data_IF_258434387703
#
_entry.id   IF_258434387703
#
_cell.length_a   1.000
_cell.length_b   1.000
_cell.length_c   1.000
_cell.angle_alpha   90.00
_cell.angle_beta   90.00
_cell.angle_gamma   90.00
#
_symmetry.space_group_name_H-M   'P 1'
#
loop_
_entity.id
_entity.type
_entity.pdbx_description
1 polymer ?
#
# COMPACT_ATOMS: atom_id res chain seq x y z
N UNK A 1 -14.47 3.77 -16.20
CA UNK A 1 -14.31 2.45 -16.52
C UNK A 1 -13.87 2.16 -15.76
N UNK A 2 -14.37 0.91 -14.77
CA UNK A 2 -13.26 0.02 -13.83
C UNK A 2 -12.24 -0.48 -13.85
N UNK A 3 -11.39 -0.10 -12.46
CA UNK A 3 -9.54 -0.34 -12.80
C UNK A 3 -9.41 -1.08 -11.62
N UNK A 4 -8.48 -1.78 -11.44
CA UNK A 4 -8.14 -2.73 -10.29
C UNK A 4 -6.78 -2.05 -9.74
N UNK A 5 -6.03 -1.28 -8.80
CA UNK A 5 -5.17 -1.36 -7.90
C UNK A 5 -4.75 -2.10 -6.46
N UNK A 6 -3.37 -2.03 -6.45
CA UNK A 6 -3.09 -2.77 -5.19
C UNK A 6 -2.42 -1.63 -3.93
N UNK A 7 -3.52 -1.91 -3.23
CA UNK A 7 -3.17 -1.14 -1.69
C UNK A 7 -1.83 -2.22 -0.73
N UNK A 8 -1.42 -1.93 -0.16
CA UNK A 8 -0.73 -2.61 1.15
C UNK A 8 -0.98 -1.52 2.20
N UNK A 9 -1.54 -2.35 3.48
CA UNK A 9 -1.62 -1.26 4.79
C UNK A 9 -0.45 -1.92 5.59
N UNK A 10 0.43 -1.16 5.47
CA UNK A 10 1.77 -1.99 6.47
C UNK A 10 2.15 -2.01 7.48
N UNK A 11 3.07 -2.92 7.98
CA UNK A 11 2.76 -3.35 9.17
C UNK A 11 2.81 -2.30 10.44
N UNK A 12 3.71 -1.18 9.77
CA UNK A 12 3.42 0.16 11.04
C UNK A 12 1.94 0.26 11.06
N UNK A 13 1.30 0.86 10.14
CA UNK A 13 -0.42 0.63 10.36
C UNK A 13 -1.29 -0.61 10.79
N UNK A 14 -0.48 -2.05 10.63
CA UNK A 14 -1.28 -2.64 11.16
C UNK A 14 -1.19 -2.63 12.77
N UNK A 15 0.51 -2.65 13.63
CA UNK A 15 0.68 -2.46 14.83
C UNK A 15 -0.06 -1.54 15.52
N UNK A 16 -0.40 -0.26 14.75
CA UNK A 16 -0.84 0.80 15.70
C UNK A 16 -2.95 0.77 15.39
N UNK A 17 -3.05 -0.36 15.19
CA UNK A 17 -4.48 -0.32 14.95
C UNK A 17 -5.27 0.82 14.03
N UNK A 18 -4.87 1.19 13.03
CA UNK A 18 -5.37 1.73 11.66
C UNK A 18 -5.57 1.13 10.68
N UNK A 19 -5.91 -0.09 10.94
CA UNK A 19 -6.31 -1.29 9.57
C UNK A 19 -7.49 -0.17 9.34
N UNK A 20 -8.64 -0.50 10.06
CA UNK A 20 -10.00 0.06 9.42
C UNK A 20 -10.18 1.04 9.26
N UNK A 21 -8.93 2.18 9.68
CA UNK A 21 -9.23 3.42 9.49
C UNK A 21 -9.18 3.83 8.27
N UNK A 22 -7.45 3.50 7.32
CA UNK A 22 -7.16 3.18 6.46
C UNK A 22 -8.25 3.04 5.34
N UNK A 23 -9.09 1.33 5.54
CA UNK A 23 -10.01 0.98 4.63
C UNK A 23 -11.00 1.51 4.44
N UNK A 24 -11.37 2.13 5.84
CA UNK A 24 -13.09 3.04 5.85
C UNK A 24 -12.35 4.34 4.68
N UNK A 25 -11.62 4.57 4.62
CA UNK A 25 -11.37 6.41 3.97
C UNK A 25 -11.72 5.46 2.03
N UNK A 26 -11.34 4.35 1.82
CA UNK A 26 -11.08 4.22 0.65
C UNK A 26 -13.12 3.72 0.68
N UNK A 27 -13.44 2.52 1.35
CA UNK A 27 -14.72 2.54 1.41
C UNK A 27 -15.53 3.62 1.08
N UNK A 28 -15.59 4.34 2.07
CA UNK A 28 -16.26 5.66 2.15
C UNK A 28 -16.19 6.58 0.78
N UNK A 29 -15.44 6.63 -0.18
CA UNK A 29 -15.02 7.30 -0.89
C UNK A 29 -15.35 6.51 -2.52
N UNK A 30 -16.17 5.00 -2.40
CA UNK A 30 -16.75 4.72 -2.94
C UNK A 30 -16.27 3.52 -3.94
N UNK A 31 -14.94 2.84 -3.34
CA UNK A 31 -14.06 2.09 -4.03
C UNK A 31 -14.54 0.65 -3.13
N UNK A 32 -14.69 -0.43 -4.49
CA UNK A 32 -15.06 -1.55 -4.28
C UNK A 32 -13.75 -2.78 -3.47
N UNK A 33 -14.18 -3.46 -2.38
CA UNK A 33 -12.76 -4.27 -1.93
C UNK A 33 -13.00 -5.37 -2.67
N UNK A 34 -12.09 -6.10 -3.80
CA UNK A 34 -12.05 -7.03 -4.47
C UNK A 34 -11.99 -8.07 -3.72
N UNK A 35 -10.19 -7.70 -3.03
CA UNK A 35 -9.74 -8.45 -2.16
C UNK A 35 -8.92 -8.47 -1.12
N UNK A 36 -8.55 -8.63 0.31
CA UNK A 36 -8.44 -8.85 1.27
C UNK A 36 -7.25 -9.47 1.59
N UNK A 37 -6.07 -9.75 2.39
CA UNK A 37 -5.15 -10.46 2.57
C UNK A 37 -4.41 -10.19 3.99
N UNK A 38 -4.62 -10.62 5.31
CA UNK A 38 -3.40 -10.09 6.52
C UNK A 38 -2.57 -10.99 6.22
N UNK A 39 -1.43 -11.11 5.91
CA UNK A 39 -0.11 -11.94 6.14
C UNK A 39 0.96 -11.16 6.35
N UNK A 40 2.36 -12.04 6.81
CA UNK A 40 3.25 -11.59 7.04
C UNK A 40 4.14 -12.32 5.58
N UNK A 41 4.69 -11.28 5.00
CA UNK A 41 5.57 -11.46 3.95
C UNK A 41 7.18 -11.60 4.13
N UNK A 42 7.88 -12.76 3.40
CA UNK A 42 8.94 -13.09 3.47
C UNK A 42 10.13 -12.05 2.57
N UNK A 43 11.18 -12.61 2.99
CA UNK A 43 12.23 -11.39 2.41
C UNK A 43 12.29 -11.88 0.78
N UNK A 44 11.99 -12.77 0.03
CA UNK A 44 11.78 -13.40 -1.33
C UNK A 44 10.95 -12.34 -2.12
N UNK A 45 9.40 -12.44 -1.47
CA UNK A 45 8.42 -11.91 -1.60
C UNK A 45 8.68 -10.69 -1.68
N UNK A 46 9.36 -9.72 -0.73
CA UNK A 46 9.49 -8.36 -0.32
C UNK A 46 10.64 -7.93 -1.70
N UNK A 47 11.56 -8.51 -2.14
CA UNK A 47 12.86 -8.36 -2.95
C UNK A 47 11.39 -8.47 -4.77
N UNK A 48 10.79 -9.14 -4.76
CA UNK A 48 9.89 -9.34 -5.65
C UNK A 48 8.97 -8.52 -6.16
N UNK A 49 8.70 -8.22 -5.15
CA UNK A 49 7.83 -6.75 -4.83
C UNK A 49 8.53 -5.38 -5.42
N UNK A 50 9.25 -4.95 -4.72
CA UNK A 50 10.65 -3.87 -5.06
C UNK A 50 11.57 -3.96 -5.56
N UNK A 51 11.32 -4.73 -6.73
CA UNK A 51 12.60 -5.39 -7.54
C UNK A 51 12.99 -3.98 -7.84
N UNK A 52 12.77 -3.30 -8.54
CA UNK A 52 13.07 -1.93 -8.70
C UNK A 52 14.17 -1.30 -7.80
N UNK A 53 13.82 -1.34 -6.72
CA UNK A 53 14.90 -1.17 -5.29
C UNK A 53 15.83 -1.71 -4.86
N UNK A 54 15.84 -2.92 -4.77
CA UNK A 54 16.60 -4.22 -4.28
C UNK A 54 18.22 -3.32 -4.52
N UNK A 55 18.60 -2.68 -5.56
CA UNK A 55 20.43 -2.12 -5.05
C UNK A 55 20.22 -0.79 -4.99
N UNK A 56 19.11 -0.38 -4.36
CA UNK A 56 19.52 0.83 -3.61
C UNK A 56 19.75 0.86 -2.25
N UNK A 57 19.93 2.06 -1.42
CA UNK A 57 20.93 2.09 -0.66
C UNK A 57 19.46 2.04 0.42
N UNK A 58 18.54 2.44 0.13
CA UNK A 58 17.35 2.70 1.23
C UNK A 58 16.81 1.32 1.32
N UNK A 59 16.82 0.53 0.30
CA UNK A 59 16.01 -1.07 0.33
C UNK A 59 16.36 -1.82 1.58
N UNK A 60 18.06 -2.25 1.98
CA UNK A 60 17.90 -3.09 3.61
C UNK A 60 17.02 -2.68 4.50
N UNK A 61 17.20 -1.76 4.75
CA UNK A 61 15.85 -1.00 5.62
C UNK A 61 14.65 -1.32 5.54
N UNK A 62 14.01 -0.80 3.98
CA UNK A 62 12.66 -1.44 3.90
C UNK A 62 12.48 -2.48 4.01
N UNK A 63 13.35 -3.13 3.29
CA UNK A 63 12.99 -4.85 3.50
C UNK A 63 12.81 -5.71 4.59
N UNK A 64 13.67 -4.75 5.87
CA UNK A 64 13.32 -5.32 7.34
C UNK A 64 12.05 -5.02 7.67
N UNK A 65 11.86 -3.52 7.33
CA UNK A 65 10.31 -3.08 7.90
C UNK A 65 9.60 -3.77 7.19
N UNK A 66 9.07 -4.17 5.97
CA UNK A 66 7.65 -4.64 5.10
C UNK A 66 7.85 -6.09 5.43
N UNK A 67 8.93 -6.90 6.22
CA UNK A 67 9.07 -8.28 6.62
C UNK A 67 8.77 -7.97 8.32
N UNK A 68 8.52 -7.12 9.04
CA UNK A 68 8.95 -7.15 10.41
C UNK A 68 7.88 -7.45 11.16
N UNK A 69 6.35 -7.99 10.33
CA UNK A 69 5.33 -8.13 10.87
C UNK A 69 4.26 -8.25 9.88
N UNK A 70 2.66 -8.72 10.32
CA UNK A 70 1.64 -8.63 9.33
C UNK A 70 1.30 -7.15 8.60
N UNK A 71 0.98 -7.42 7.25
CA UNK A 71 0.72 -6.48 6.60
C UNK A 71 -1.10 -6.58 5.90
N UNK A 72 -1.80 -5.74 5.38
CA UNK A 72 -2.76 -6.36 4.60
C UNK A 72 -2.75 -6.15 3.28
N UNK A 73 -2.92 -6.84 2.59
CA UNK A 73 -2.80 -6.76 0.93
C UNK A 73 -4.13 -6.49 0.63
N UNK A 74 -4.57 -5.38 -0.52
CA UNK A 74 -5.97 -5.57 -0.41
C UNK A 74 -5.89 -5.10 -1.95
N UNK A 75 -6.96 -5.72 -2.65
CA UNK A 75 -7.43 -5.32 -4.40
C UNK A 75 -8.37 -4.62 -4.09
N UNK A 76 -8.32 -2.88 -4.96
CA UNK A 76 -9.70 -2.08 -4.71
C UNK A 76 -9.71 -1.95 -6.40
N UNK A 77 -11.48 -1.47 -6.23
CA UNK A 77 -11.64 -1.39 -8.07
C UNK A 77 -12.90 -0.25 -7.53
N UNK A 78 -12.62 0.56 -8.94
CA UNK A 78 -13.64 1.95 -9.19
C UNK A 78 -12.85 2.42 -10.41
N UNK A 79 -13.71 3.49 -10.50
CA UNK A 79 -13.44 4.37 -11.63
C UNK A 79 -12.04 5.13 -10.97
N UNK A 80 -11.31 4.75 -12.26
CA UNK A 80 -9.97 5.63 -12.16
C UNK A 80 -9.37 5.87 -10.43
N UNK A 81 -9.26 4.22 -10.15
CA UNK A 81 -8.51 4.05 -9.20
C UNK A 81 -7.26 4.04 -8.56
N UNK A 82 -6.80 3.74 -9.24
CA UNK A 82 -5.16 4.03 -9.31
C UNK A 82 -4.98 5.51 -8.72
N UNK A 83 -5.26 6.33 -9.80
CA UNK A 83 -5.47 8.20 -9.43
C UNK A 83 -5.92 8.23 -7.92
N UNK A 84 -7.35 7.54 -7.28
CA UNK A 84 -8.13 8.13 -6.59
C UNK A 84 -7.33 7.33 -5.37
N UNK A 85 -7.01 6.54 -5.41
CA UNK A 85 -6.39 5.91 -4.28
C UNK A 85 -5.05 6.51 -3.71
N UNK A 86 -3.78 6.62 -4.70
CA UNK A 86 -3.06 7.80 -4.56
C UNK A 86 -3.18 9.28 -3.92
N UNK A 87 -4.14 9.81 -4.51
CA UNK A 87 -4.99 10.59 -3.49
C UNK A 87 -4.97 10.77 -2.15
N UNK A 88 -5.74 9.64 -2.38
CA UNK A 88 -5.99 9.27 -0.74
C UNK A 88 -5.12 8.95 0.48
N UNK A 89 -4.03 8.45 -0.12
CA UNK A 89 -3.01 8.24 0.49
C UNK A 89 -1.80 9.07 0.98
N UNK A 90 -1.80 10.37 -0.32
CA UNK A 90 -1.28 11.16 -0.18
C UNK A 90 0.25 11.10 -0.70
N UNK A 91 1.12 11.89 -0.44
CA UNK A 91 2.81 11.91 -1.14
C UNK A 91 3.61 11.06 0.39
N UNK A 92 4.40 10.52 -0.34
CA UNK A 92 5.57 9.44 0.51
C UNK A 92 6.13 9.83 1.65
N UNK A 93 6.29 11.00 1.99
CA UNK A 93 6.36 11.37 3.28
C UNK A 93 5.51 12.06 3.58
N UNK A 94 5.61 10.98 5.13
CA UNK A 94 3.72 11.57 5.57
C UNK A 94 4.27 13.40 6.49
N UNK A 95 5.39 13.94 6.76
CA UNK A 95 5.60 15.14 7.19
C UNK A 95 5.09 15.67 6.02
N UNK A 96 5.22 15.71 5.10
CA UNK A 96 4.76 17.06 3.70
C UNK A 96 3.54 16.35 2.99
N UNK A 97 3.05 15.64 3.45
CA UNK A 97 1.19 14.68 3.05
C UNK A 97 0.45 15.95 3.02
N UNK A 98 -0.10 16.15 2.66
CA UNK A 98 -1.63 17.27 2.86
C UNK A 98 -2.57 16.55 3.89
N UNK A 99 -3.12 17.40 5.27
CA UNK A 99 -3.98 17.12 5.95
C UNK A 99 -5.66 16.50 5.24
N UNK A 100 -5.87 15.36 5.85
CA UNK A 100 -7.31 14.57 5.19
C UNK A 100 -6.39 13.49 4.36
N UNK A 101 -5.20 13.34 4.06
CA UNK A 101 -4.67 11.97 3.47
C UNK A 101 -4.72 11.29 4.60
N UNK A 102 -4.11 9.83 4.18
CA UNK A 102 -3.69 9.04 5.18
C UNK A 102 -2.29 9.39 5.66
N UNK A 103 -1.21 9.45 5.13
CA UNK A 103 -0.12 9.75 5.65
C UNK A 103 0.01 10.98 6.36
N UNK A 104 -0.80 12.04 5.45
CA UNK A 104 -0.89 13.41 6.22
C UNK A 104 -1.26 13.55 7.70
N UNK A 105 -2.20 12.86 7.96
CA UNK A 105 -3.11 12.29 8.84
C UNK A 105 -2.35 11.66 10.04
N UNK A 106 -1.55 10.63 9.40
CA UNK A 106 -1.14 9.20 10.34
C UNK A 106 0.32 9.24 10.40
N UNK A 107 0.84 9.84 9.56
CA UNK A 107 2.39 9.33 9.44
C UNK A 107 3.23 10.86 9.99
N UNK A 108 4.58 10.75 10.40
CA UNK A 108 5.49 11.66 10.49
C UNK A 108 7.12 11.09 9.62
N UNK A 109 6.77 10.03 8.75
CA UNK A 109 8.34 9.44 8.43
C UNK A 109 7.75 9.18 6.75
N UNK A 110 9.22 9.14 6.33
CA UNK A 110 9.34 8.67 4.88
C UNK A 110 9.39 7.25 4.30
N UNK A 111 9.49 6.30 5.79
CA UNK A 111 9.43 5.33 5.65
C UNK A 111 8.18 4.00 6.23
N UNK A 112 7.68 4.69 7.28
CA UNK A 112 6.55 4.27 8.16
C UNK A 112 5.78 4.94 7.97
N UNK A 113 4.86 4.76 6.14
CA UNK A 113 4.19 5.81 5.82
C UNK A 113 2.99 5.27 5.42
N UNK A 114 2.63 4.44 6.46
CA UNK A 114 1.53 3.35 6.36
C UNK A 114 0.49 2.56 4.94
N UNK A 115 0.71 3.30 3.81
CA UNK A 115 0.57 2.53 2.97
C UNK A 115 0.87 2.58 1.95
N UNK A 116 1.33 1.01 1.10
CA UNK A 116 1.68 1.55 -0.32
C UNK A 116 0.32 1.38 -1.51
N UNK A 117 1.01 2.40 -2.44
CA UNK A 117 -0.39 1.82 -3.55
C UNK A 117 0.47 2.20 -5.22
N UNK A 118 -0.14 1.56 -5.88
CA UNK A 118 -0.20 0.92 -7.06
C UNK A 118 0.31 2.34 -8.03
N UNK A 119 1.24 2.52 -9.01
CA UNK A 119 1.38 4.20 -9.04
C UNK A 119 0.92 4.20 -10.90
N UNK A 120 0.62 3.04 -11.35
CA UNK A 120 0.35 3.03 -13.13
C UNK A 120 -0.27 1.49 -12.96
N UNK A 121 -1.14 1.68 -13.87
CA UNK A 121 -1.98 0.82 -14.59
C UNK A 121 -0.88 -0.30 -14.74
N UNK A 122 0.48 -0.99 -15.05
CA UNK A 122 1.17 -1.50 -15.65
C UNK A 122 1.96 -1.77 -14.40
N UNK A 123 2.05 -0.99 -13.08
CA UNK A 123 2.64 -1.61 -11.63
C UNK A 123 1.49 -2.29 -11.21
N UNK A 124 0.17 -2.02 -11.24
CA UNK A 124 -1.09 -2.18 -10.57
C UNK A 124 -1.43 -3.61 -11.32
N UNK A 125 -1.10 -4.21 -12.05
CA UNK A 125 -1.45 -5.77 -12.74
C UNK A 125 -0.19 -6.10 -12.01
N UNK A 126 1.42 -5.72 -12.31
CA UNK A 126 2.07 -6.80 -11.61
C UNK A 126 2.37 -7.01 -10.43
N UNK A 127 1.68 -6.41 -9.52
CA UNK A 127 2.07 -6.38 -7.86
C UNK A 127 0.60 -6.58 -7.22
N UNK A 128 -0.57 -6.80 -8.30
CA UNK A 128 -1.70 -8.04 -8.38
C UNK A 128 -1.56 -9.40 -7.89
N UNK A 129 -0.77 -9.30 -9.03
CA UNK A 129 0.05 -11.05 -9.70
C UNK A 129 0.62 -11.33 -8.51
N UNK A 130 1.62 -10.75 -8.18
CA UNK A 130 2.46 -10.95 -7.06
C UNK A 130 1.56 -11.51 -5.68
N UNK A 131 0.66 -10.25 -5.03
CA UNK A 131 -0.08 -10.65 -3.73
C UNK A 131 -1.49 -11.48 -3.99
N UNK A 132 -1.58 -11.76 -5.07
CA UNK A 132 -2.99 -12.50 -5.08
C UNK A 132 -2.94 -13.13 -6.56
N UNK A 133 -2.13 -14.22 -7.02
CA UNK A 133 -1.74 -14.88 -8.59
C UNK A 133 -2.91 -15.75 -9.04
N UNK A 134 -4.24 -16.13 -7.84
CA UNK A 134 -4.76 -16.40 -8.39
C UNK A 134 -6.66 -15.70 -8.29
N UNK A 135 -6.03 -13.79 -8.57
CA UNK A 135 -7.20 -13.48 -8.69
C UNK A 135 -7.75 -13.02 -10.08
#
# INVERSE_FOLDING_TARGET
>A
MSERTLLVVKPDAVRRGLVGEVLARFERKGLGLVAMDLRTIDGELADTHYAEHVERDFYPPLRTFITSGPLVACVLEGDEAIAVVRTLVGVTDGRKAAGGTIRGDFSLSNRENLAHASDSPESAAREISIFFPNL
#
